data_IF_974645294253
#
_entry.id   IF_974645294253
#
_cell.length_a   1.000
_cell.length_b   1.000
_cell.length_c   1.000
_cell.angle_alpha   90.00
_cell.angle_beta   90.00
_cell.angle_gamma   90.00
#
_symmetry.space_group_name_H-M   'P 1'
#
loop_
_entity.id
_entity.type
_entity.pdbx_description
1 polymer ?
#
# COMPACT_ATOMS: atom_id res chain seq x y z
N UNK A 1 -20.34 7.06 -29.30
CA UNK A 1 -19.45 6.72 -29.69
C UNK A 1 -18.70 5.94 -28.36
N UNK A 2 -17.28 5.33 -29.10
CA UNK A 2 -16.47 4.79 -27.87
C UNK A 2 -14.93 5.19 -28.00
N UNK A 3 -14.60 6.17 -27.00
CA UNK A 3 -13.39 7.02 -27.05
C UNK A 3 -12.17 6.08 -27.34
N UNK A 4 -12.61 5.53 -25.81
CA UNK A 4 -11.09 4.38 -25.85
C UNK A 4 -11.68 3.10 -24.90
N UNK A 5 -11.56 1.86 -24.73
CA UNK A 5 -11.58 0.96 -23.60
C UNK A 5 -10.14 0.75 -22.64
N UNK A 6 -10.37 -0.46 -22.18
CA UNK A 6 -9.56 -1.49 -21.59
C UNK A 6 -8.03 -0.63 -22.01
N UNK A 7 -7.79 -2.06 -23.53
CA UNK A 7 -6.51 -1.69 -23.99
C UNK A 7 -5.70 -0.42 -24.40
N UNK A 8 -6.50 0.58 -24.53
CA UNK A 8 -6.02 1.96 -24.99
C UNK A 8 -5.76 2.83 -23.32
N UNK A 9 -6.38 2.32 -22.23
CA UNK A 9 -6.14 2.93 -21.24
C UNK A 9 -4.78 1.83 -20.28
N UNK A 10 -4.73 0.67 -20.50
CA UNK A 10 -3.28 -0.08 -20.33
C UNK A 10 -2.20 0.59 -20.92
N UNK A 11 -2.33 0.78 -21.98
CA UNK A 11 -1.21 1.11 -23.01
C UNK A 11 -0.62 2.44 -22.00
N UNK A 12 -1.95 3.56 -22.28
CA UNK A 12 -1.59 4.69 -21.65
C UNK A 12 -0.81 4.94 -20.39
N UNK A 13 -1.27 3.76 -19.28
CA UNK A 13 -0.70 4.06 -18.44
C UNK A 13 0.78 2.81 -18.35
N UNK A 14 1.09 2.42 -18.80
CA UNK A 14 2.10 1.30 -19.48
C UNK A 14 3.41 2.48 -20.33
N UNK A 15 2.71 3.37 -21.07
CA UNK A 15 3.31 4.46 -21.53
C UNK A 15 4.34 5.21 -20.36
N UNK A 16 2.89 5.99 -19.66
CA UNK A 16 3.56 7.17 -18.69
C UNK A 16 4.70 6.24 -17.55
N UNK A 17 4.23 4.59 -17.54
CA UNK A 17 5.35 4.14 -16.45
C UNK A 17 6.72 4.25 -17.11
N UNK A 18 6.65 3.40 -18.23
CA UNK A 18 7.87 3.45 -18.85
C UNK A 18 8.88 4.46 -19.46
N UNK A 19 8.21 5.47 -20.08
CA UNK A 19 8.59 6.23 -20.95
C UNK A 19 8.64 7.71 -20.17
N UNK A 20 7.77 7.98 -19.52
CA UNK A 20 7.95 8.98 -18.36
C UNK A 20 8.43 9.20 -16.98
N UNK A 21 7.94 8.19 -16.40
CA UNK A 21 9.17 7.78 -15.11
C UNK A 21 10.31 6.90 -15.23
N UNK A 22 10.40 6.42 -16.53
CA UNK A 22 11.65 5.12 -16.71
C UNK A 22 11.59 3.60 -15.80
N UNK A 23 10.32 3.56 -15.59
CA UNK A 23 10.57 2.02 -15.03
C UNK A 23 10.63 1.23 -16.06
N UNK A 24 11.19 0.27 -15.35
CA UNK A 24 11.74 -0.98 -16.61
C UNK A 24 10.49 -2.20 -16.56
N UNK A 25 10.10 -2.33 -17.54
CA UNK A 25 9.21 -2.87 -18.23
C UNK A 25 8.81 -4.19 -17.54
N UNK A 26 9.73 -4.98 -17.26
CA UNK A 26 9.85 -6.52 -16.25
C UNK A 26 9.52 -6.27 -14.39
N UNK A 27 9.63 -4.95 -14.41
CA UNK A 27 9.35 -4.37 -12.82
C UNK A 27 7.72 -4.32 -12.65
N UNK A 28 7.13 -4.07 -13.69
CA UNK A 28 5.68 -4.12 -13.70
C UNK A 28 4.86 -4.99 -13.79
N UNK A 29 3.82 -5.07 -12.47
CA UNK A 29 3.14 -6.51 -12.87
C UNK A 29 1.86 -5.82 -12.80
N UNK A 30 0.45 -6.68 -14.02
CA UNK A 30 -0.61 -6.00 -13.76
C UNK A 30 -1.60 -6.96 -13.17
N UNK A 31 -2.31 -6.98 -12.28
CA UNK A 31 -3.28 -8.12 -11.34
C UNK A 31 -4.32 -7.48 -11.37
N UNK A 32 -5.26 -8.95 -12.26
CA UNK A 32 -6.60 -8.56 -12.64
C UNK A 32 -7.62 -8.85 -10.87
N UNK A 33 -8.29 -7.68 -10.80
CA UNK A 33 -8.66 -8.05 -9.46
C UNK A 33 -10.18 -7.04 -9.53
N UNK A 34 -11.22 -7.47 -9.83
CA UNK A 34 -12.58 -6.70 -10.35
C UNK A 34 -13.00 -6.01 -8.80
N UNK A 35 -13.39 -4.97 -9.56
CA UNK A 35 -13.77 -3.87 -8.87
C UNK A 35 -15.23 -3.34 -8.72
N UNK A 36 -15.69 -3.31 -7.14
CA UNK A 36 -17.32 -2.68 -6.77
C UNK A 36 -17.19 -1.87 -5.89
N UNK A 37 -18.38 -1.14 -6.02
CA UNK A 37 -18.67 -0.07 -5.39
C UNK A 37 -18.80 1.23 -5.85
N UNK A 38 -20.04 1.98 -5.05
CA UNK A 38 -21.50 2.84 -4.83
C UNK A 38 -22.49 2.44 -6.07
N UNK A 39 -22.84 1.07 -5.90
CA UNK A 39 -23.42 0.23 -7.06
C UNK A 39 -22.79 0.53 -8.50
N UNK A 40 -21.83 0.30 -8.71
CA UNK A 40 -21.07 0.07 -10.04
C UNK A 40 -19.79 -1.04 -9.67
N UNK A 41 -19.62 -1.46 -10.58
CA UNK A 41 -18.79 -2.63 -10.39
C UNK A 41 -17.96 -2.48 -12.00
N UNK A 42 -17.24 -3.68 -12.84
CA UNK A 42 -16.37 -4.07 -13.79
C UNK A 42 -15.11 -4.73 -13.36
N UNK A 43 -14.51 -5.21 -14.77
CA UNK A 43 -12.82 -4.99 -14.68
C UNK A 43 -11.76 -4.21 -13.97
N UNK A 44 -10.87 -4.25 -13.50
CA UNK A 44 -10.23 -4.02 -12.77
C UNK A 44 -8.73 -4.56 -12.97
N UNK A 45 -7.87 -3.38 -13.24
CA UNK A 45 -6.27 -4.27 -12.59
C UNK A 45 -5.28 -3.14 -11.74
N UNK A 46 -4.79 -3.73 -11.05
CA UNK A 46 -3.64 -3.11 -10.13
C UNK A 46 -2.84 -3.27 -11.33
N UNK A 47 -1.75 -2.07 -10.70
CA UNK A 47 -0.48 -2.02 -11.37
C UNK A 47 0.57 -1.69 -10.01
N UNK A 48 1.27 -2.95 -9.95
CA UNK A 48 2.22 -2.91 -8.95
C UNK A 48 3.80 -2.68 -9.40
N UNK A 49 4.37 -2.65 -8.83
CA UNK A 49 6.14 -1.43 -9.28
C UNK A 49 6.76 -2.15 -8.15
N UNK A 50 7.65 -2.96 -8.04
CA UNK A 50 8.73 -3.79 -7.33
C UNK A 50 7.60 -4.08 -6.00
N UNK A 51 6.22 -4.81 -5.79
CA UNK A 51 5.53 -5.09 -4.57
C UNK A 51 4.68 -4.40 -4.41
N UNK A 52 4.87 -2.69 -4.72
CA UNK A 52 3.86 -1.11 -3.92
C UNK A 52 3.01 -1.44 -5.63
N UNK A 53 1.77 -1.58 -5.09
CA UNK A 53 0.60 -0.85 -6.29
C UNK A 53 0.40 0.78 -5.95
N UNK A 54 0.98 1.02 -7.24
CA UNK A 54 0.77 2.12 -7.72
C UNK A 54 -0.31 2.97 -8.46
N UNK A 55 -1.67 2.28 -8.89
CA UNK A 55 -2.31 2.58 -9.73
C UNK A 55 -3.74 1.48 -9.59
N UNK A 56 -4.72 1.51 -10.00
CA UNK A 56 -5.96 0.87 -9.85
C UNK A 56 -6.42 1.55 -11.11
N UNK A 57 -7.00 0.67 -12.67
CA UNK A 57 -7.34 0.64 -13.24
C UNK A 57 -8.89 0.08 -13.22
N UNK A 58 -9.74 1.23 -13.51
CA UNK A 58 -11.40 0.62 -13.29
C UNK A 58 -12.14 0.54 -14.33
N UNK A 59 -12.71 -0.65 -15.10
CA UNK A 59 -13.96 -0.39 -16.13
C UNK A 59 -14.67 -0.36 -15.84
N UNK A 60 -15.23 0.44 -15.20
CA UNK A 60 -16.93 -0.20 -14.55
C UNK A 60 -17.86 0.33 -16.30
N UNK A 61 -18.40 -1.29 -16.06
CA UNK A 61 -19.92 -1.27 -17.19
C UNK A 61 -20.68 -2.13 -16.57
N UNK A 62 -21.08 -2.25 -15.24
CA UNK A 62 -21.48 -2.64 -14.46
C UNK A 62 -22.66 -2.10 -13.41
N UNK A 63 -23.84 -2.71 -13.30
CA UNK A 63 -24.39 -1.74 -12.02
C UNK A 63 -25.03 -2.88 -11.11
N UNK A 64 -25.05 -2.51 -10.09
CA UNK A 64 -26.09 -3.07 -9.01
C UNK A 64 -27.44 -3.60 -9.43
N UNK A 65 -28.07 -4.43 -9.21
CA UNK A 65 -29.21 -5.03 -9.73
C UNK A 65 -29.51 -5.96 -9.23
N UNK A 66 -30.42 -6.49 -8.24
CA UNK A 66 -31.42 -7.82 -7.53
C UNK A 66 -31.32 -8.86 -8.72
N UNK A 67 -31.89 -8.81 -9.88
CA UNK A 67 -32.04 -9.45 -11.33
C UNK A 67 -30.64 -9.07 -12.01
N UNK A 68 -29.27 -9.42 -11.48
CA UNK A 68 -28.28 -9.13 -12.28
C UNK A 68 -27.83 -10.62 -12.12
N UNK A 69 -26.97 -11.00 -13.20
CA UNK A 69 -26.55 -12.65 -13.51
C UNK A 69 -25.00 -12.14 -13.52
N UNK A 70 -24.54 -11.37 -12.77
CA UNK A 70 -23.06 -11.27 -12.55
C UNK A 70 -22.64 -11.12 -10.74
N UNK A 71 -22.38 -11.61 -10.46
CA UNK A 71 -22.10 -11.76 -8.72
C UNK A 71 -20.51 -11.28 -8.74
N UNK A 72 -20.38 -10.42 -8.24
CA UNK A 72 -18.46 -9.54 -7.82
C UNK A 72 -19.16 -9.72 -6.20
N UNK A 73 -18.26 -10.07 -5.25
CA UNK A 73 -17.87 -9.64 -3.77
C UNK A 73 -19.40 -9.98 -3.34
N UNK A 74 -20.21 -10.96 -3.39
CA UNK A 74 -21.50 -10.81 -3.24
C UNK A 74 -23.11 -10.05 -3.19
N UNK A 75 -22.12 -9.34 -4.27
CA UNK A 75 -23.45 -8.55 -4.69
C UNK A 75 -23.98 -8.54 -6.55
N UNK A 76 -25.40 -8.53 -6.31
CA UNK A 76 -25.61 -8.90 -8.07
C UNK A 76 -25.01 -7.61 -8.81
N UNK A 77 -24.94 -7.85 -10.02
CA UNK A 77 -24.93 -6.68 -11.02
C UNK A 77 -25.42 -7.48 -12.60
N UNK A 78 -25.61 -5.91 -13.38
CA UNK A 78 -26.09 -6.47 -14.30
C UNK A 78 -25.52 -5.15 -15.46
N UNK A 79 -25.12 -5.86 -16.79
CA UNK A 79 -24.16 -4.68 -17.86
C UNK A 79 -25.21 -3.70 -17.60
N UNK A 80 -24.00 -2.16 -17.75
CA UNK A 80 -25.13 -0.77 -18.16
C UNK A 80 -24.81 -0.24 -19.32
N UNK A 81 -25.53 0.17 -19.69
CA UNK A 81 -24.97 0.95 -21.19
C UNK A 81 -23.95 1.78 -21.43
N UNK A 82 -23.43 2.54 -20.36
CA UNK A 82 -22.26 3.10 -20.46
C UNK A 82 -21.34 2.54 -19.66
N UNK A 83 -20.10 2.88 -20.70
CA UNK A 83 -18.62 2.16 -19.79
C UNK A 83 -17.85 3.46 -19.77
N UNK A 84 -17.47 3.37 -18.26
CA UNK A 84 -16.99 4.62 -17.27
C UNK A 84 -15.10 3.55 -16.94
N UNK A 85 -14.04 4.92 -17.95
CA UNK A 85 -13.02 4.50 -17.13
C UNK A 85 -12.72 5.22 -16.04
N UNK A 86 -12.88 4.88 -14.37
CA UNK A 86 -12.47 5.45 -13.35
C UNK A 86 -10.53 4.88 -13.02
N UNK A 87 -9.75 5.73 -12.85
CA UNK A 87 -8.61 5.32 -12.52
C UNK A 87 -8.05 6.01 -11.50
N UNK A 88 -7.37 5.79 -10.27
CA UNK A 88 -7.03 5.90 -9.33
C UNK A 88 -5.21 5.64 -8.72
N UNK A 89 -4.72 7.07 -9.34
CA UNK A 89 -3.45 6.87 -9.30
C UNK A 89 -2.85 7.29 -7.89
N UNK A 90 -1.78 6.88 -7.17
CA UNK A 90 -1.46 6.73 -5.44
C UNK A 90 -0.62 7.85 -5.80
N UNK A 91 -0.50 8.96 -5.98
CA UNK A 91 0.53 10.16 -5.53
C UNK A 91 1.95 9.85 -4.65
N UNK A 92 1.09 9.62 -3.47
CA UNK A 92 1.94 9.38 -2.31
C UNK A 92 2.54 8.24 -2.87
N UNK A 93 1.67 7.37 -3.01
CA UNK A 93 3.29 5.74 -3.41
C UNK A 93 3.90 6.15 -4.63
N UNK A 94 3.81 6.98 -5.20
CA UNK A 94 4.75 7.33 -6.51
C UNK A 94 5.71 8.01 -5.82
N UNK A 95 5.65 8.74 -4.79
CA UNK A 95 6.85 9.66 -4.25
C UNK A 95 7.43 8.73 -3.39
N UNK A 96 7.03 7.83 -2.59
CA UNK A 96 7.57 6.65 -1.98
C UNK A 96 8.21 5.78 -3.02
N UNK A 97 7.85 5.40 -3.56
CA UNK A 97 8.58 4.72 -4.98
C UNK A 97 9.97 5.50 -5.20
N UNK A 98 9.71 6.55 -5.39
CA UNK A 98 11.09 7.54 -5.91
C UNK A 98 11.75 7.80 -5.11
N UNK A 99 11.14 8.23 -3.93
CA UNK A 99 12.15 8.56 -2.78
C UNK A 99 13.12 6.79 -2.07
N UNK A 100 12.39 6.08 -2.47
CA UNK A 100 13.08 4.67 -1.87
C UNK A 100 12.86 4.83 0.05
N UNK A 101 12.01 5.20 0.56
CA UNK A 101 12.28 5.61 2.25
C UNK A 101 11.85 4.42 2.91
N UNK A 102 11.87 4.03 3.82
CA UNK A 102 11.52 2.55 4.67
C UNK A 102 9.75 2.79 5.15
N UNK A 103 9.67 4.10 4.94
CA UNK A 103 7.74 4.05 4.89
C UNK A 103 7.34 4.98 3.76
N UNK A 104 6.00 5.03 3.37
CA UNK A 104 5.17 5.85 2.83
C UNK A 104 5.17 7.56 3.77
N UNK A 105 5.41 7.45 5.17
CA UNK A 105 5.14 8.67 6.10
C UNK A 105 6.89 9.52 6.08
N UNK A 106 7.77 8.86 5.69
CA UNK A 106 9.28 9.25 5.73
C UNK A 106 9.31 9.79 4.51
N UNK A 107 8.40 9.79 3.13
CA UNK A 107 8.33 9.83 1.82
C UNK A 107 7.71 11.48 2.02
N UNK A 108 6.84 11.30 2.58
CA UNK A 108 5.58 12.36 2.51
C UNK A 108 5.89 13.74 3.46
N UNK A 109 6.44 13.07 4.71
CA UNK A 109 6.11 13.69 6.10
C UNK A 109 7.53 14.35 6.55
N UNK A 110 8.34 14.20 5.93
CA UNK A 110 10.08 13.65 6.13
C UNK A 110 10.15 14.89 7.75
N UNK A 111 10.12 16.01 7.80
CA UNK A 111 10.13 16.85 8.57
C UNK A 111 9.42 16.51 9.83
N UNK A 112 8.34 16.35 9.52
CA UNK A 112 7.41 16.26 10.74
C UNK A 112 7.96 14.88 11.64
N UNK A 113 8.12 13.60 10.66
CA UNK A 113 8.51 12.22 11.04
C UNK A 113 9.61 12.43 11.63
N UNK A 114 10.47 13.10 11.33
CA UNK A 114 11.95 12.90 12.06
C UNK A 114 11.85 14.00 13.26
N UNK A 115 11.10 14.93 13.11
CA UNK A 115 10.88 15.73 14.38
C UNK A 115 9.86 14.97 15.67
N UNK A 116 9.14 14.44 15.61
CA UNK A 116 8.49 13.23 16.33
C UNK A 116 9.28 12.20 16.63
N UNK A 117 10.23 11.25 15.71
CA UNK A 117 11.19 10.36 15.70
C UNK A 117 12.44 10.99 17.23
N UNK A 118 12.49 12.09 16.94
CA UNK A 118 13.32 13.06 18.06
C UNK A 118 12.66 13.05 19.34
N UNK A 119 11.61 13.73 19.52
CA UNK A 119 10.73 14.22 20.57
C UNK A 119 10.69 12.45 21.61
N UNK A 120 10.20 11.24 20.35
CA UNK A 120 10.16 10.10 21.32
C UNK A 120 11.42 9.67 22.07
N UNK A 121 12.72 9.93 21.19
CA UNK A 121 14.15 9.09 21.44
C UNK A 121 14.24 7.79 20.50
N UNK A 122 13.63 7.97 19.56
CA UNK A 122 13.12 6.79 18.60
C UNK A 122 14.77 5.95 18.03
N UNK A 123 15.39 6.70 17.62
CA UNK A 123 16.87 6.06 17.61
C UNK A 123 17.33 5.32 18.61
N UNK A 124 17.97 6.32 19.81
CA UNK A 124 17.96 5.57 21.15
C UNK A 124 17.17 4.86 21.84
N UNK A 125 16.08 4.33 21.16
CA UNK A 125 15.28 2.84 21.27
C UNK A 125 15.75 2.05 20.55
N UNK A 126 15.86 2.14 19.50
CA UNK A 126 16.81 1.23 18.85
C UNK A 126 18.23 1.06 18.82
N UNK A 127 18.94 1.71 19.41
CA UNK A 127 20.33 1.62 20.05
C UNK A 127 20.56 0.58 20.57
N UNK A 128 19.33 0.89 21.75
CA UNK A 128 19.26 0.64 23.10
C UNK A 128 19.31 -0.90 23.17
N UNK A 129 18.47 -1.46 22.14
CA UNK A 129 18.45 -2.86 22.05
C UNK A 129 19.49 -3.95 21.26
N UNK A 130 20.60 -3.14 20.62
CA UNK A 130 21.85 -3.93 19.99
C UNK A 130 21.52 -4.84 19.12
N UNK A 131 20.53 -4.82 18.59
CA UNK A 131 20.01 -5.44 17.33
C UNK A 131 20.86 -5.34 16.37
N UNK A 132 22.19 -4.35 16.16
CA UNK A 132 22.92 -4.22 15.54
C UNK A 132 22.84 -4.46 13.58
N UNK A 133 21.53 -3.69 13.67
CA UNK A 133 20.73 -3.50 12.48
C UNK A 133 20.83 -1.57 12.53
N UNK A 134 20.96 -1.00 11.49
CA UNK A 134 20.44 0.32 11.02
C UNK A 134 18.89 0.43 11.26
N UNK A 135 18.46 1.45 11.70
CA UNK A 135 16.91 1.74 11.80
C UNK A 135 16.17 1.84 10.70
N UNK A 136 16.30 2.38 10.08
CA UNK A 136 15.90 2.79 8.60
C UNK A 136 15.69 1.24 7.77
N UNK A 137 16.73 0.58 7.86
CA UNK A 137 16.83 -1.15 7.27
C UNK A 137 16.25 -1.80 8.36
N UNK A 138 15.68 -1.88 9.71
CA UNK A 138 14.87 -2.52 10.27
C UNK A 138 13.41 -2.52 10.18
N UNK A 139 12.97 -0.46 9.70
CA UNK A 139 11.81 -0.21 9.51
C UNK A 139 10.96 -0.73 8.09
N UNK A 140 12.16 -0.61 7.30
CA UNK A 140 11.66 -1.07 5.95
C UNK A 140 11.93 -2.77 5.95
N UNK A 141 12.25 -3.53 6.60
CA UNK A 141 11.60 -4.82 6.37
C UNK A 141 10.76 -4.80 7.40
N UNK A 142 10.30 -4.16 8.40
CA UNK A 142 9.20 -4.30 9.70
C UNK A 142 8.32 -3.60 8.18
N UNK A 143 8.13 -2.73 7.65
CA UNK A 143 7.06 -2.65 6.80
C UNK A 143 6.26 -3.43 5.86
N UNK A 144 7.46 -4.23 4.97
CA UNK A 144 7.21 -5.17 4.10
C UNK A 144 6.82 -6.47 4.87
N UNK A 145 7.32 -6.68 5.69
CA UNK A 145 6.61 -7.81 6.58
C UNK A 145 5.79 -8.03 7.36
N UNK A 146 4.89 -6.74 7.75
CA UNK A 146 3.83 -6.03 8.03
C UNK A 146 2.62 -6.31 6.66
N UNK A 147 2.77 -6.05 6.18
CA UNK A 147 2.29 -5.95 4.53
C UNK A 147 2.00 -7.47 4.11
N UNK A 148 2.85 -8.36 4.03
CA UNK A 148 2.80 -9.54 3.71
C UNK A 148 1.70 -10.38 4.76
N UNK A 149 2.22 -10.39 6.52
CA UNK A 149 1.37 -11.16 7.48
C UNK A 149 -0.21 -10.56 7.28
N UNK A 150 -0.55 -9.05 6.68
CA UNK A 150 -1.72 -8.61 7.19
C UNK A 150 -2.71 -8.59 6.23
N UNK A 151 -2.23 -9.74 5.25
CA UNK A 151 -3.41 -10.51 4.35
C UNK A 151 -4.02 -11.61 4.81
N UNK A 152 -3.81 -12.03 5.72
CA UNK A 152 -4.32 -12.97 6.22
C UNK A 152 -5.55 -12.48 7.08
N UNK A 153 -6.77 -12.23 6.35
CA UNK A 153 -7.87 -11.71 7.60
C UNK A 153 -8.14 -12.46 8.39
N UNK A 154 -8.38 -11.46 9.88
CA UNK A 154 -8.73 -12.22 11.14
C UNK A 154 -7.60 -13.01 11.75
N UNK A 155 -6.07 -12.32 11.51
CA UNK A 155 -5.05 -12.62 12.43
C UNK A 155 -5.11 -11.95 13.73
N UNK A 156 -5.13 -12.09 14.99
CA UNK A 156 -5.19 -11.35 16.25
C UNK A 156 -3.70 -10.49 16.25
N UNK A 157 -4.11 -9.55 16.89
CA UNK A 157 -2.34 -8.79 17.06
C UNK A 157 -1.32 -9.44 17.64
N UNK A 158 -1.40 -10.52 19.01
CA UNK A 158 -0.16 -11.12 19.19
C UNK A 158 0.07 -11.83 18.08
N UNK A 159 -0.75 -12.68 17.78
CA UNK A 159 -0.28 -13.86 16.65
C UNK A 159 0.38 -13.07 15.77
N UNK A 160 0.22 -11.99 15.36
CA UNK A 160 0.99 -11.07 14.15
C UNK A 160 2.39 -10.56 14.67
N UNK A 161 2.69 -10.49 16.10
CA UNK A 161 4.04 -10.07 16.17
C UNK A 161 4.80 -11.17 16.48
N UNK A 162 4.29 -12.13 16.79
CA UNK A 162 4.96 -13.11 17.30
C UNK A 162 5.25 -13.79 15.51
N UNK A 163 5.01 -13.94 14.74
CA UNK A 163 5.47 -14.09 13.32
C UNK A 163 6.39 -13.33 12.46
N UNK A 164 5.91 -11.57 12.95
CA UNK A 164 6.93 -10.86 12.54
C UNK A 164 8.38 -11.32 13.41
N UNK A 165 8.50 -11.28 14.58
CA UNK A 165 9.37 -11.37 14.91
C UNK A 165 10.31 -12.89 14.76
N UNK A 166 9.58 -14.18 14.27
CA UNK A 166 10.12 -15.48 13.71
C UNK A 166 10.84 -14.55 12.41
N UNK A 167 9.95 -14.11 11.80
CA UNK A 167 10.82 -13.73 10.41
C UNK A 167 11.61 -12.86 10.26
N UNK A 168 11.75 -12.05 11.50
CA UNK A 168 12.57 -10.85 11.67
C UNK A 168 14.20 -11.99 12.42
N UNK A 169 13.86 -12.80 12.89
CA UNK A 169 14.78 -13.98 12.95
C UNK A 169 15.07 -14.74 11.83
N UNK A 170 14.47 -14.95 10.91
CA UNK A 170 15.26 -15.44 9.80
C UNK A 170 16.20 -14.53 9.01
N UNK A 171 15.82 -12.98 9.44
CA UNK A 171 16.57 -12.19 8.53
C UNK A 171 17.66 -11.64 9.20
N UNK A 172 18.00 -12.45 10.52
CA UNK A 172 19.17 -12.24 11.98
C UNK A 172 19.01 -11.37 12.21
N UNK A 173 17.83 -10.87 12.87
CA UNK A 173 17.18 -9.87 13.59
C UNK A 173 16.80 -10.37 15.00
N UNK A 174 17.39 -10.35 15.68
CA UNK A 174 17.03 -10.96 16.84
C UNK A 174 16.23 -10.22 17.88
N UNK A 175 14.70 -10.04 18.16
CA UNK A 175 14.26 -9.47 19.11
C UNK A 175 13.17 -9.81 19.57
N UNK A 176 12.81 -9.70 21.16
CA UNK A 176 11.33 -10.14 21.59
C UNK A 176 10.03 -9.47 21.06
N UNK A 177 9.10 -9.96 21.69
CA UNK A 177 7.82 -9.83 20.90
C UNK A 177 7.57 -8.40 22.14
N UNK A 178 7.91 -8.52 23.40
CA UNK A 178 8.17 -7.41 23.92
C UNK A 178 8.41 -5.65 23.28
N UNK A 179 9.71 -6.04 22.74
CA UNK A 179 10.98 -5.15 22.13
C UNK A 179 10.40 -4.58 20.97
N UNK A 180 9.48 -5.66 20.03
CA UNK A 180 9.00 -5.26 18.89
C UNK A 180 7.28 -4.58 19.42
N UNK A 181 6.87 -4.87 20.41
CA UNK A 181 5.75 -3.99 20.77
C UNK A 181 6.48 -2.34 21.07
N UNK A 182 7.32 -2.37 21.92
CA UNK A 182 8.03 -1.18 22.42
C UNK A 182 8.36 -0.32 21.07
N UNK A 183 9.17 -0.68 20.54
CA UNK A 183 9.31 -0.18 19.00
C UNK A 183 8.34 0.46 18.26
N UNK A 184 7.12 -0.83 18.09
CA UNK A 184 5.88 -0.36 16.84
C UNK A 184 4.45 0.85 17.89
N UNK A 185 4.69 0.63 18.73
CA UNK A 185 3.61 1.98 19.68
C UNK A 185 4.07 3.23 19.34
N UNK A 186 5.07 3.61 19.32
CA UNK A 186 5.30 5.04 19.01
C UNK A 186 4.87 5.76 18.03
N UNK A 187 5.64 4.47 16.72
CA UNK A 187 6.00 4.30 15.19
C UNK A 187 4.05 5.04 14.85
N UNK A 188 3.16 4.36 15.92
CA UNK A 188 1.64 3.98 15.12
C UNK A 188 1.30 5.61 15.05
N UNK A 189 2.00 6.52 16.26
CA UNK A 189 1.34 7.83 16.63
C UNK A 189 1.99 8.84 15.75
N UNK A 190 3.71 8.71 15.06
CA UNK A 190 4.39 8.97 14.62
C UNK A 190 3.70 9.26 13.47
N UNK A 191 3.66 7.96 12.54
CA UNK A 191 2.92 8.30 11.35
C UNK A 191 1.53 8.64 11.38
N UNK A 192 1.18 8.40 12.23
CA UNK A 192 -0.59 9.15 12.22
C UNK A 192 -0.78 10.40 12.50
N UNK A 193 0.02 11.05 13.63
CA UNK A 193 0.16 12.57 13.48
C UNK A 193 0.08 13.57 12.42
N UNK A 194 0.78 13.50 11.47
CA UNK A 194 1.11 14.27 10.54
C UNK A 194 -0.22 13.83 9.34
N UNK A 195 -0.22 12.46 9.08
CA UNK A 195 -1.48 12.13 8.53
C UNK A 195 -2.87 12.46 8.43
N UNK A 196 -3.19 12.94 9.88
CA UNK A 196 -4.55 13.10 10.65
C UNK A 196 -4.65 14.60 10.55
N UNK A 197 -3.16 15.59 10.63
CA UNK A 197 -2.95 17.08 10.20
C UNK A 197 -3.29 17.60 9.08
N UNK A 198 -2.39 16.58 7.59
CA UNK A 198 -3.03 17.01 6.35
C UNK A 198 -4.40 16.85 6.15
N UNK A 199 -5.52 15.57 6.98
CA UNK A 199 -6.17 15.46 6.50
C UNK A 199 -7.25 16.64 7.24
N UNK A 200 -6.67 17.70 8.49
CA UNK A 200 -7.62 18.56 8.75
C UNK A 200 -7.22 19.53 8.26
N UNK A 201 -6.02 19.95 7.36
CA UNK A 201 -5.74 21.32 6.50
C UNK A 201 -5.80 21.29 5.38
N UNK A 202 -6.88 20.19 4.50
CA UNK A 202 -7.26 20.08 3.43
C UNK A 202 -8.43 20.36 3.41
#
# INVERSE_FOLDING_TARGET
DVIYWIDQCVRYCDDMLVNTFGIEPADITYIENPWSGGGNAGPALEVIVGGLELATLVFMNLEEHEDGDVEIKGLRYREMPLQIIDTGYGLERFCWAAAGTSTIYEAIYPESVGWLKQIVGFDSMVEGLGLGVDTDDLLAELSQLAGILNIDVGTDVDSLYQRLVERLGDGGVDISVSDLKRLTEPLSSIYAIPDHMHAICN
#
